data_IF_959386229135
#
_entry.id   IF_959386229135
#
_cell.length_a   1.000
_cell.length_b   1.000
_cell.length_c   1.000
_cell.angle_alpha   90.00
_cell.angle_beta   90.00
_cell.angle_gamma   90.00
#
_symmetry.space_group_name_H-M   'P 1'
#
loop_
_entity.id
_entity.type
_entity.pdbx_description
1 polymer ?
#
# COMPACT_ATOMS: atom_id res chain seq x y z
N UNK A 1 8.50 -18.80 -9.47
CA UNK A 1 7.80 -18.90 -8.35
C UNK A 1 6.70 -17.34 -8.30
N UNK A 2 6.14 -17.99 -7.08
CA UNK A 2 4.87 -17.30 -6.48
C UNK A 2 5.05 -16.66 -5.84
N UNK A 3 4.22 -15.47 -5.24
CA UNK A 3 4.38 -14.57 -4.37
C UNK A 3 3.89 -13.18 -4.57
N UNK A 4 4.01 -12.29 -3.74
CA UNK A 4 3.47 -10.66 -4.01
C UNK A 4 4.79 -10.18 -3.47
N UNK A 5 4.44 -8.83 -4.64
CA UNK A 5 5.57 -7.95 -4.25
C UNK A 5 4.80 -6.85 -3.73
N UNK A 6 4.99 -6.01 -2.78
CA UNK A 6 4.37 -5.01 -1.63
C UNK A 6 4.83 -3.64 -1.65
N UNK A 7 4.79 -2.40 -2.27
CA UNK A 7 4.58 -1.03 -1.84
C UNK A 7 3.93 -0.73 -0.90
N UNK A 8 4.39 0.03 0.37
CA UNK A 8 3.64 0.59 1.15
C UNK A 8 4.40 2.16 1.36
N UNK A 9 3.63 3.07 1.39
CA UNK A 9 3.65 4.85 2.08
C UNK A 9 3.19 5.04 2.44
N UNK A 10 3.72 5.61 3.80
CA UNK A 10 2.77 6.20 5.18
C UNK A 10 3.26 8.01 5.06
N UNK A 11 2.37 8.51 5.27
CA UNK A 11 1.95 9.94 5.26
C UNK A 11 1.66 10.37 6.27
N UNK A 12 2.59 11.16 7.11
CA UNK A 12 1.95 11.91 8.16
C UNK A 12 1.17 12.92 7.87
N UNK A 13 -0.20 13.41 8.04
CA UNK A 13 -0.90 14.45 7.03
C UNK A 13 -1.15 15.20 8.62
N UNK A 14 -0.92 15.22 9.33
CA UNK A 14 -1.19 16.57 10.92
C UNK A 14 -1.13 15.54 12.00
N UNK A 15 -1.70 15.99 13.02
CA UNK A 15 -2.07 15.62 14.59
C UNK A 15 -3.30 14.57 14.98
N UNK A 16 -4.41 14.74 13.60
CA UNK A 16 -5.38 14.21 14.30
C UNK A 16 -6.31 14.46 12.55
N UNK A 17 -6.85 13.26 12.51
CA UNK A 17 -8.15 13.23 11.58
C UNK A 17 -9.38 12.67 12.21
N UNK A 18 -10.86 13.76 11.67
CA UNK A 18 -12.01 13.15 11.98
C UNK A 18 -12.14 11.74 11.37
N UNK A 19 -12.19 10.67 11.65
CA UNK A 19 -12.57 9.44 11.24
C UNK A 19 -14.34 9.36 10.55
N UNK A 20 -14.90 10.17 11.50
CA UNK A 20 -16.19 10.18 11.32
C UNK A 20 -17.03 10.89 9.96
N UNK A 21 -16.12 11.62 9.76
CA UNK A 21 -16.18 13.04 8.74
C UNK A 21 -15.85 12.19 7.56
N UNK A 22 -14.40 12.00 7.47
CA UNK A 22 -13.72 11.14 6.67
C UNK A 22 -14.33 10.11 5.99
N UNK A 23 -15.06 9.12 6.54
CA UNK A 23 -15.83 8.22 5.93
C UNK A 23 -16.86 8.49 4.78
N UNK A 24 -17.27 9.74 4.50
CA UNK A 24 -18.07 9.81 3.61
C UNK A 24 -17.43 10.35 2.48
N UNK A 25 -16.30 10.65 2.88
CA UNK A 25 -15.81 11.81 1.24
C UNK A 25 -14.48 10.70 0.53
N UNK A 26 -14.46 9.59 1.06
CA UNK A 26 -13.07 8.40 0.39
C UNK A 26 -14.28 7.60 -0.50
N UNK A 27 -13.70 7.23 -1.43
CA UNK A 27 -14.23 6.51 -2.60
C UNK A 27 -13.54 5.02 -2.70
N UNK A 28 -14.34 3.98 -3.20
CA UNK A 28 -13.58 2.73 -3.38
C UNK A 28 -14.33 2.16 -2.25
N UNK A 29 -14.70 0.61 -1.90
CA UNK A 29 -14.95 -0.53 -1.29
C UNK A 29 -14.59 -0.61 0.08
N UNK A 30 -15.25 0.03 1.33
CA UNK A 30 -14.86 -0.25 2.48
C UNK A 30 -14.89 -1.92 2.56
N UNK A 31 -13.47 -1.90 3.80
CA UNK A 31 -13.57 -2.47 4.48
C UNK A 31 -13.40 -3.04 5.81
N UNK A 32 -14.00 -3.98 6.20
CA UNK A 32 -13.56 -4.18 7.64
C UNK A 32 -11.90 -4.26 8.30
N UNK A 33 -11.54 -3.41 9.04
CA UNK A 33 -10.41 -3.41 9.85
C UNK A 33 -9.67 -4.50 10.42
N UNK A 34 -9.04 -5.12 9.46
CA UNK A 34 -8.40 -6.75 10.14
C UNK A 34 -8.23 -6.47 11.71
N UNK A 35 -8.51 -7.84 12.21
CA UNK A 35 -8.42 -7.92 14.35
C UNK A 35 -6.83 -7.99 13.79
N UNK A 36 -5.84 -7.54 14.50
CA UNK A 36 -4.55 -7.74 14.74
C UNK A 36 -4.07 -9.15 15.43
N UNK A 37 -4.01 -9.87 15.19
CA UNK A 37 -3.88 -11.61 15.70
C UNK A 37 -2.75 -11.51 16.79
N UNK A 38 -1.99 -10.42 16.67
CA UNK A 38 -0.57 -10.33 17.47
C UNK A 38 -0.22 -9.11 18.26
N UNK A 39 -1.42 -8.08 18.09
CA UNK A 39 -1.46 -7.28 19.41
C UNK A 39 -1.79 -7.69 20.98
N UNK A 40 -1.07 -7.31 22.01
CA UNK A 40 -1.78 -7.77 22.93
C UNK A 40 -2.56 -7.36 23.34
N UNK A 41 -3.89 -8.05 24.16
CA UNK A 41 -5.33 -7.59 23.87
C UNK A 41 -5.47 -6.41 25.13
N UNK A 42 -4.16 -6.04 25.51
CA UNK A 42 -4.59 -5.08 26.86
C UNK A 42 -3.79 -3.26 25.85
N UNK A 43 -3.64 -3.40 24.55
CA UNK A 43 -3.36 -2.56 23.42
C UNK A 43 -4.22 -2.36 22.79
N UNK A 44 -5.64 -1.38 22.75
CA UNK A 44 -6.75 -0.74 21.99
C UNK A 44 -5.69 0.28 21.06
N UNK A 45 -5.58 -0.08 20.11
CA UNK A 45 -5.36 0.46 18.62
C UNK A 45 -6.49 1.60 18.06
N UNK A 46 -6.76 2.39 18.00
CA UNK A 46 -7.91 3.01 17.34
C UNK A 46 -7.94 2.59 15.81
N UNK A 47 -9.28 1.83 15.25
CA UNK A 47 -9.41 1.17 14.36
C UNK A 47 -9.65 1.71 12.95
N UNK A 48 -8.32 2.00 11.81
CA UNK A 48 -8.44 2.80 11.28
C UNK A 48 -9.76 2.87 10.00
N UNK A 49 -10.13 3.61 9.26
CA UNK A 49 -10.91 3.33 8.12
C UNK A 49 -10.23 3.02 7.08
N UNK A 50 -10.24 1.60 6.53
CA UNK A 50 -9.74 0.58 5.88
C UNK A 50 -10.61 0.62 4.22
N UNK A 51 -9.73 1.17 3.31
CA UNK A 51 -10.16 1.25 1.85
C UNK A 51 -10.21 0.51 0.96
N UNK A 52 -10.67 -0.60 0.18
CA UNK A 52 -9.82 -0.78 -0.79
C UNK A 52 -10.30 -0.30 -2.30
N UNK A 53 -9.13 0.83 -3.18
CA UNK A 53 -9.46 1.61 -4.06
C UNK A 53 -10.20 0.44 -5.27
N UNK A 54 -10.94 1.01 -5.49
CA UNK A 54 -11.39 0.25 -6.56
C UNK A 54 -11.17 0.91 -8.22
N UNK A 55 -10.20 -0.58 -8.26
CA UNK A 55 -9.58 0.34 -10.03
C UNK A 55 -9.33 -1.36 -10.61
N UNK A 56 -9.97 -1.35 -12.49
CA UNK A 56 -9.85 -2.14 -13.04
C UNK A 56 -7.85 -2.29 -13.27
N UNK A 57 -6.96 -2.96 -12.60
CA UNK A 57 -5.89 -2.40 -12.73
C UNK A 57 -5.28 -3.67 -13.73
N UNK A 58 -4.77 -3.62 -15.40
CA UNK A 58 -4.07 -4.44 -15.94
C UNK A 58 -2.60 -4.46 -16.13
N UNK A 59 -2.08 -5.08 -16.42
CA UNK A 59 -0.72 -5.22 -16.98
C UNK A 59 -0.15 -6.26 -17.96
N UNK A 60 0.96 -5.92 -18.67
CA UNK A 60 1.34 -6.36 -19.81
C UNK A 60 2.60 -7.35 -19.02
N UNK A 61 2.79 -7.33 -17.74
CA UNK A 61 4.07 -7.88 -17.44
C UNK A 61 3.50 -9.68 -17.08
N UNK A 62 4.47 -10.37 -18.12
CA UNK A 62 3.97 -12.47 -18.45
C UNK A 62 3.46 -13.03 -16.22
N UNK A 63 3.72 -12.66 -15.94
CA UNK A 63 3.72 -13.42 -14.87
C UNK A 63 2.91 -12.80 -13.57
N UNK A 64 1.97 -11.50 -14.21
CA UNK A 64 1.14 -10.79 -13.33
C UNK A 64 -0.08 -11.37 -13.38
N UNK A 65 -0.84 -11.90 -12.05
CA UNK A 65 -1.83 -12.16 -11.71
C UNK A 65 -3.00 -11.32 -10.80
N UNK A 66 -2.47 -10.46 -10.17
CA UNK A 66 -3.31 -9.23 -9.80
C UNK A 66 -2.74 -8.62 -9.16
N UNK A 67 -3.30 -6.94 -8.81
CA UNK A 67 -2.97 -6.00 -8.33
C UNK A 67 -4.12 -5.07 -7.52
N UNK A 68 -3.65 -4.94 -6.50
CA UNK A 68 -4.52 -4.53 -5.62
C UNK A 68 -4.37 -2.55 -5.05
N UNK A 69 -5.12 -1.77 -4.44
CA UNK A 69 -4.38 -0.73 -3.54
C UNK A 69 -5.01 -0.26 -2.89
N UNK A 70 -5.31 -0.45 -1.34
CA UNK A 70 -5.58 -0.43 -0.20
C UNK A 70 -5.21 1.07 0.61
N UNK A 71 -5.99 1.84 0.67
CA UNK A 71 -5.76 2.57 2.13
C UNK A 71 -6.60 2.48 3.38
N UNK A 72 -5.59 3.33 4.50
CA UNK A 72 -5.82 3.00 5.44
C UNK A 72 -5.40 4.61 5.90
N UNK A 73 -6.50 5.05 6.49
CA UNK A 73 -6.49 6.41 7.88
C UNK A 73 -6.53 6.03 8.78
N UNK A 74 -5.82 6.74 9.71
CA UNK A 74 -5.79 6.50 11.08
C UNK A 74 -5.96 7.75 11.49
N UNK A 75 -6.58 7.71 13.00
CA UNK A 75 -7.05 9.45 13.73
C UNK A 75 -5.51 10.04 14.35
N UNK A 76 -4.88 9.09 14.08
CA UNK A 76 -3.23 9.96 14.53
C UNK A 76 -2.78 10.96 13.74
N UNK A 77 -3.24 11.35 12.27
CA UNK A 77 -2.79 11.71 11.25
C UNK A 77 -1.95 10.69 10.33
N UNK A 78 -2.01 9.37 10.57
CA UNK A 78 -1.36 8.71 9.21
C UNK A 78 -2.21 8.61 8.37
N UNK A 79 -1.39 8.50 7.23
CA UNK A 79 -2.65 7.81 5.94
C UNK A 79 -1.00 6.44 5.74
N UNK A 80 -1.61 5.39 5.16
CA UNK A 80 -1.18 4.26 4.65
C UNK A 80 -1.72 3.57 3.45
N UNK A 81 -0.90 3.86 2.51
CA UNK A 81 -1.01 3.26 1.14
C UNK A 81 -0.71 1.97 0.77
N UNK A 82 -0.82 0.89 0.66
CA UNK A 82 -0.51 -0.12 0.50
C UNK A 82 -1.19 -0.99 -0.89
N UNK A 83 -0.16 -0.86 -2.02
CA UNK A 83 -0.12 -1.51 -3.00
C UNK A 83 0.24 -2.99 -3.46
N UNK A 84 -0.30 -3.89 -3.56
CA UNK A 84 0.16 -5.17 -3.91
C UNK A 84 -0.05 -5.76 -4.98
N UNK A 85 1.13 -5.91 -6.04
CA UNK A 85 1.45 -7.19 -7.09
C UNK A 85 1.35 -8.56 -6.58
N UNK A 86 0.41 -9.50 -7.18
CA UNK A 86 0.41 -11.00 -6.85
C UNK A 86 1.20 -11.32 -8.36
N UNK A 87 2.02 -12.45 -7.98
CA UNK A 87 2.79 -13.00 -9.36
C UNK A 87 2.61 -14.56 -8.75
N UNK A 88 2.93 -15.09 -10.67
CA UNK A 88 2.72 -16.77 -10.64
C UNK A 88 3.57 -16.93 -11.50
N UNK A 89 4.35 -17.79 -11.51
CA UNK A 89 5.48 -18.52 -12.32
C UNK A 89 6.64 -17.87 -12.48
N UNK A 90 7.01 -16.82 -12.00
CA UNK A 90 7.76 -15.75 -11.94
C UNK A 90 9.38 -16.63 -12.03
N UNK A 91 10.09 -17.02 -12.95
CA UNK A 91 11.77 -17.23 -12.66
C UNK A 91 12.52 -16.33 -11.78
N UNK A 92 13.35 -17.10 -10.91
CA UNK A 92 14.17 -16.70 -9.61
C UNK A 92 15.22 -15.33 -10.19
N UNK A 93 15.78 -15.43 -11.03
CA UNK A 93 16.83 -14.70 -11.89
C UNK A 93 15.65 -13.58 -12.59
N UNK A 94 14.82 -13.10 -12.52
CA UNK A 94 13.70 -12.61 -13.03
C UNK A 94 12.97 -11.60 -11.65
N UNK A 95 12.99 -11.96 -10.57
CA UNK A 95 12.68 -10.92 -9.39
C UNK A 95 12.95 -9.48 -9.49
N UNK A 96 14.03 -9.33 -10.00
CA UNK A 96 14.58 -7.98 -10.34
C UNK A 96 13.43 -6.81 -11.25
N UNK A 97 12.92 -7.77 -12.43
CA UNK A 97 12.29 -7.05 -13.25
C UNK A 97 11.10 -6.48 -12.63
N UNK A 98 10.54 -7.23 -10.89
CA UNK A 98 9.15 -6.87 -10.59
C UNK A 98 9.45 -4.61 -9.97
N UNK A 99 10.57 -4.55 -10.51
CA UNK A 99 10.84 -2.85 -9.83
C UNK A 99 10.16 -2.08 -10.71
N UNK A 100 10.27 -2.69 -12.04
CA UNK A 100 9.71 -1.86 -12.84
C UNK A 100 8.35 -2.33 -13.33
N UNK A 101 7.78 -3.06 -13.12
CA UNK A 101 6.20 -3.67 -13.72
C UNK A 101 5.49 -2.40 -13.98
N UNK A 102 4.61 -2.10 -14.98
CA UNK A 102 4.02 -1.07 -15.32
C UNK A 102 2.69 -1.72 -15.39
N UNK A 103 1.53 -0.84 -14.73
CA UNK A 103 -0.03 -1.07 -14.60
C UNK A 103 -0.51 0.27 -15.53
N UNK A 104 -1.38 -0.61 -16.63
CA UNK A 104 -2.38 0.00 -16.90
C UNK A 104 -3.47 0.69 -16.17
N UNK A 105 -3.79 1.57 -15.43
CA UNK A 105 -4.68 2.19 -14.65
C UNK A 105 -5.31 3.81 -15.36
N UNK A 106 -6.95 3.22 -15.82
CA UNK A 106 -7.27 4.62 -16.31
C UNK A 106 -6.76 4.87 -17.14
N UNK A 107 -6.22 3.69 -18.18
CA UNK A 107 -5.84 4.00 -19.39
C UNK A 107 -4.47 4.52 -19.88
N UNK A 108 -3.66 4.65 -18.55
CA UNK A 108 -2.15 5.54 -18.16
C UNK A 108 -1.34 4.40 -17.95
N UNK A 109 0.02 4.81 -18.05
CA UNK A 109 0.48 3.01 -17.51
C UNK A 109 1.58 3.79 -15.95
N UNK A 110 1.46 3.34 -14.98
CA UNK A 110 1.66 3.66 -14.02
C UNK A 110 2.45 2.37 -13.21
N UNK A 111 3.71 2.66 -12.46
CA UNK A 111 4.53 1.96 -11.86
C UNK A 111 4.00 1.92 -10.25
N UNK A 112 3.99 1.06 -9.22
CA UNK A 112 3.51 1.17 -7.80
C UNK A 112 3.21 2.16 -7.20
N UNK A 113 4.61 2.79 -7.06
CA UNK A 113 4.77 4.08 -6.32
C UNK A 113 4.35 5.00 -6.47
N UNK A 114 4.13 5.44 -8.42
CA UNK A 114 3.71 6.34 -9.06
C UNK A 114 2.19 6.31 -8.75
N UNK A 115 1.60 4.71 -9.19
CA UNK A 115 0.05 4.56 -8.66
C UNK A 115 -0.38 4.57 -7.03
N UNK A 116 0.22 4.54 -6.26
CA UNK A 116 -0.11 5.05 -5.06
C UNK A 116 0.01 6.36 -5.32
N UNK A 117 0.82 6.97 -5.62
CA UNK A 117 1.00 8.98 -5.45
C UNK A 117 -0.27 9.43 -5.97
N UNK A 118 -0.92 8.67 -7.12
CA UNK A 118 -2.05 9.62 -7.74
C UNK A 118 -3.27 9.26 -7.23
N UNK A 119 -3.43 7.87 -6.52
CA UNK A 119 -4.33 8.21 -5.64
C UNK A 119 -4.20 9.00 -4.22
N UNK A 120 -3.05 9.18 -4.20
CA UNK A 120 -2.89 9.96 -2.46
C UNK A 120 -3.30 11.53 -3.20
N UNK A 121 -2.49 12.13 -3.67
CA UNK A 121 -3.47 13.38 -4.42
C UNK A 121 -4.40 13.52 -4.99
N UNK A 122 -5.45 12.53 -5.18
CA UNK A 122 -6.87 12.30 -5.23
C UNK A 122 -7.61 12.58 -4.38
N UNK A 123 -7.30 11.87 -3.05
CA UNK A 123 -7.54 11.44 -1.54
C UNK A 123 -7.78 12.11 -0.76
N UNK A 124 -5.91 12.91 -0.65
CA UNK A 124 -5.76 13.78 0.14
C UNK A 124 -6.63 15.14 0.48
N UNK A 125 -6.86 16.11 -0.67
CA UNK A 125 -7.76 17.20 -1.16
C UNK A 125 -9.23 16.72 -0.15
N UNK A 126 -9.42 15.67 -0.75
CA UNK A 126 -10.78 15.76 -0.09
C UNK A 126 -11.07 15.48 1.48
N UNK A 127 -10.33 14.74 2.16
CA UNK A 127 -9.98 14.63 3.33
C UNK A 127 -9.10 15.88 4.30
N UNK A 128 -8.52 16.30 3.48
CA UNK A 128 -8.12 17.77 4.11
C UNK A 128 -8.78 18.77 5.00
N UNK A 129 -10.06 18.85 4.93
CA UNK A 129 -10.94 19.82 5.61
C UNK A 129 -11.08 18.84 7.10
N UNK A 130 -10.61 18.13 7.28
CA UNK A 130 -11.22 17.12 8.33
C UNK A 130 -9.87 16.35 9.08
N UNK A 131 -8.30 17.41 9.07
CA UNK A 131 -7.61 16.77 9.02
C UNK A 131 -7.39 18.29 9.98
N UNK A 132 -6.90 18.10 11.28
CA UNK A 132 -5.86 19.13 12.48
C UNK A 132 -4.75 18.77 12.24
N UNK A 133 -4.14 19.79 11.65
CA UNK A 133 -2.44 19.95 11.74
C UNK A 133 -1.99 20.95 12.56
N UNK A 134 -2.69 21.38 14.07
CA UNK A 134 -2.45 22.55 14.76
C UNK A 134 -0.71 21.83 14.94
N UNK A 135 0.26 23.27 14.40
CA UNK A 135 1.53 23.26 14.30
C UNK A 135 2.42 23.40 13.22
N UNK A 136 1.60 21.79 12.46
CA UNK A 136 2.72 21.92 11.18
C UNK A 136 2.59 22.32 10.15
N UNK A 137 3.14 23.15 9.89
CA UNK A 137 4.09 23.85 8.02
C UNK A 137 4.85 22.90 7.35
N UNK A 138 3.76 22.01 7.29
CA UNK A 138 4.57 21.06 6.00
C UNK A 138 4.99 21.55 5.20
N UNK A 139 6.23 21.60 4.50
CA UNK A 139 7.04 21.89 3.76
C UNK A 139 6.55 20.93 2.44
N UNK A 140 6.78 20.03 2.77
CA UNK A 140 6.25 18.66 1.82
C UNK A 140 6.00 17.49 2.85
N UNK A 141 4.97 16.34 2.76
CA UNK A 141 5.34 15.26 3.56
C UNK A 141 5.73 14.41 2.40
N UNK A 142 6.91 13.82 2.77
CA UNK A 142 7.90 13.07 2.12
C UNK A 142 7.17 11.91 2.53
N UNK A 143 6.73 10.97 1.87
CA UNK A 143 6.02 9.60 2.42
C UNK A 143 7.52 9.07 3.45
N UNK A 144 6.81 7.79 4.30
CA UNK A 144 7.81 6.92 4.81
C UNK A 144 7.52 5.84 3.82
N UNK A 145 8.66 5.16 2.92
CA UNK A 145 8.19 4.44 1.98
C UNK A 145 9.06 3.32 2.15
N UNK A 146 8.49 2.00 1.92
CA UNK A 146 8.70 0.64 2.24
C UNK A 146 8.66 -0.15 1.18
N UNK A 147 9.60 -1.63 0.92
CA UNK A 147 8.70 -2.44 -0.34
C UNK A 147 8.94 -3.69 0.41
N UNK A 148 8.78 -4.55 0.03
CA UNK A 148 8.26 -6.04 0.92
C UNK A 148 8.55 -6.85 -0.43
N UNK A 149 9.19 -8.38 -0.64
CA UNK A 149 8.96 -9.19 -1.24
C UNK A 149 8.18 -10.77 -0.59
N UNK A 150 7.63 -10.86 -0.40
CA UNK A 150 6.91 -11.82 -0.09
C UNK A 150 6.64 -13.45 -1.04
N UNK A 151 7.54 -14.38 -1.03
CA UNK A 151 7.55 -15.93 -1.84
C UNK A 151 6.55 -16.59 -1.15
N UNK A 152 5.28 -17.06 -2.05
CA UNK A 152 4.52 -17.75 -1.13
C UNK A 152 5.18 -19.66 -1.44
N UNK A 153 6.08 -19.75 -1.84
CA UNK A 153 6.60 -21.75 -2.46
C UNK A 153 7.40 -21.61 -1.58
N UNK A 154 7.66 -23.22 -1.73
CA UNK A 154 8.52 -23.51 -0.53
C UNK A 154 10.27 -23.68 -1.28
N UNK A 155 10.65 -22.69 0.09
CA UNK A 155 12.10 -22.39 -0.66
C UNK A 155 13.36 -22.84 0.52
N UNK A 156 12.52 -24.13 1.48
CA UNK A 156 13.79 -24.79 2.17
C UNK A 156 14.38 -23.62 3.03
N UNK A 157 15.20 -23.52 3.39
CA UNK A 157 15.65 -22.71 4.38
C UNK A 157 15.91 -21.09 3.68
N UNK A 158 15.29 -20.02 4.13
CA UNK A 158 15.05 -18.34 3.75
C UNK A 158 16.25 -17.81 3.84
N UNK A 159 17.07 -18.03 5.13
CA UNK A 159 18.48 -17.61 5.10
C UNK A 159 19.32 -17.98 3.83
N UNK A 160 19.31 -19.12 3.04
CA UNK A 160 19.91 -19.83 2.15
C UNK A 160 19.83 -19.28 1.31
N UNK A 161 18.23 -19.47 0.55
CA UNK A 161 17.86 -18.81 -0.16
C UNK A 161 17.94 -17.47 -0.70
N UNK A 162 18.14 -16.84 0.14
CA UNK A 162 18.77 -15.04 0.65
C UNK A 162 20.13 -14.94 -0.38
N UNK A 163 20.63 -15.87 0.94
CA UNK A 163 22.34 -15.52 0.65
C UNK A 163 22.71 -16.16 -0.71
N UNK A 164 22.04 -17.38 -1.66
CA UNK A 164 22.58 -17.57 -2.89
C UNK A 164 22.33 -16.98 -4.01
N UNK A 165 21.56 -15.79 -3.63
CA UNK A 165 20.71 -14.43 -4.76
C UNK A 165 21.07 -13.18 -4.69
N UNK A 166 21.73 -12.95 -3.51
CA UNK A 166 22.36 -11.66 -3.02
C UNK A 166 23.67 -11.09 -4.06
N UNK A 167 24.41 -11.21 -4.89
CA UNK A 167 25.34 -11.49 -5.63
C UNK A 167 24.81 -11.15 -7.02
#
# INVERSE_FOLDING_TARGET
>A
MNGEAIVLKLYDVGRHVDLAAVIGQLAGTRMAAPVTRDSPETIRLPRPIVIEVDSSVVSDFPYFKAATLKAKVYEDGVIAFIARLSFEGLPDDKLHELKGVKYKIDGKDYEMGEWIEHHQHKMLPRIEPFIDKEYYEFISTEPEAYSILCITDDVGDPQQFVQARAN
#
